data_IF_521756614589
#
_entry.id   IF_521756614589
#
_cell.length_a   1.000
_cell.length_b   1.000
_cell.length_c   1.000
_cell.angle_alpha   90.00
_cell.angle_beta   90.00
_cell.angle_gamma   90.00
#
_symmetry.space_group_name_H-M   'P 1'
#
loop_
_entity.id
_entity.type
_entity.pdbx_description
1 polymer ?
#
# COMPACT_ATOMS: atom_id res chain seq x y z
N UNK A 1 59.72 17.20 -6.58
CA UNK A 1 58.54 16.11 -7.43
C UNK A 1 58.24 15.60 -5.35
N UNK A 2 57.02 15.95 -5.44
CA UNK A 2 56.60 16.08 -4.07
C UNK A 2 55.44 14.74 -3.48
N UNK A 3 56.07 14.52 -2.83
CA UNK A 3 55.14 13.48 -1.46
C UNK A 3 53.89 12.41 -2.00
N UNK A 4 54.03 11.05 -2.10
CA UNK A 4 53.17 10.50 -1.75
C UNK A 4 52.27 10.54 -0.29
N UNK A 5 51.21 10.74 -0.03
CA UNK A 5 50.48 10.92 1.18
C UNK A 5 49.83 8.89 0.56
N UNK A 6 49.80 8.16 1.63
CA UNK A 6 49.21 7.19 2.09
C UNK A 6 47.95 7.75 2.75
N UNK A 7 46.87 7.05 2.99
CA UNK A 7 45.55 7.39 3.90
C UNK A 7 45.58 5.76 4.06
N UNK A 8 45.82 5.66 5.50
CA UNK A 8 45.79 4.69 6.63
C UNK A 8 44.08 4.27 7.16
N UNK A 9 43.27 3.47 6.28
CA UNK A 9 41.94 3.22 6.82
C UNK A 9 41.95 2.10 8.43
N UNK A 10 41.91 2.88 9.31
CA UNK A 10 41.53 1.79 10.74
C UNK A 10 40.19 1.42 10.86
N UNK A 11 40.42 0.24 10.27
CA UNK A 11 39.23 -0.94 11.10
C UNK A 11 39.32 -1.21 12.60
N UNK A 12 38.41 -0.37 14.02
CA UNK A 12 38.70 -0.83 14.90
C UNK A 12 37.21 -2.04 15.25
N UNK A 13 38.22 -3.59 15.07
CA UNK A 13 37.10 -4.68 15.41
C UNK A 13 37.32 -4.62 17.16
N UNK A 14 36.54 -4.43 17.61
CA UNK A 14 36.44 -4.60 19.32
C UNK A 14 35.64 -5.88 19.41
N UNK A 15 36.66 -6.85 20.09
CA UNK A 15 35.98 -7.78 20.33
C UNK A 15 35.47 -7.68 22.32
N UNK A 16 34.39 -8.24 22.30
CA UNK A 16 34.15 -8.32 23.70
C UNK A 16 33.38 -9.80 23.40
N UNK A 17 34.41 -10.65 23.98
CA UNK A 17 34.22 -11.94 25.30
C UNK A 17 34.27 -11.35 26.27
N UNK A 18 33.60 -11.90 26.95
CA UNK A 18 33.46 -11.99 28.73
C UNK A 18 32.29 -11.93 29.75
N UNK A 19 31.41 -12.48 29.32
CA UNK A 19 30.20 -12.85 30.32
C UNK A 19 29.28 -14.18 30.12
N UNK A 20 30.44 -15.41 29.48
CA UNK A 20 29.84 -16.72 30.14
C UNK A 20 30.12 -17.45 31.01
N UNK A 21 29.29 -17.32 31.88
CA UNK A 21 29.86 -18.11 33.27
C UNK A 21 28.83 -18.36 34.37
N UNK A 22 27.47 -17.52 34.15
CA UNK A 22 26.42 -17.58 35.38
C UNK A 22 25.30 -17.26 34.75
N UNK A 23 24.48 -18.45 34.02
CA UNK A 23 23.32 -19.04 33.26
C UNK A 23 23.42 -20.62 32.93
N UNK A 24 23.81 -21.05 33.37
CA UNK A 24 24.20 -22.77 33.30
C UNK A 24 23.72 -23.69 34.51
N UNK A 25 23.07 -23.19 35.38
CA UNK A 25 22.57 -23.81 36.50
C UNK A 25 20.95 -23.34 36.98
N UNK A 26 20.33 -23.96 35.87
CA UNK A 26 18.59 -23.93 35.54
C UNK A 26 17.88 -24.69 34.59
N UNK A 27 18.90 -25.55 34.31
CA UNK A 27 18.59 -26.47 33.15
C UNK A 27 17.67 -27.56 34.03
N UNK A 28 16.23 -27.99 33.97
CA UNK A 28 16.42 -28.75 34.77
C UNK A 28 14.32 -29.24 34.46
N UNK A 29 13.85 -29.06 33.26
CA UNK A 29 12.78 -30.01 32.95
C UNK A 29 12.25 -29.24 31.75
N UNK A 30 12.59 -30.36 30.43
CA UNK A 30 11.89 -30.05 29.05
C UNK A 30 10.55 -30.93 29.14
N UNK A 31 9.15 -30.22 29.71
CA UNK A 31 8.53 -29.89 28.43
C UNK A 31 8.39 -29.43 27.49
N UNK A 32 7.65 -30.16 26.28
CA UNK A 32 7.47 -29.68 24.44
C UNK A 32 6.52 -28.78 24.88
N UNK A 33 7.17 -27.33 24.51
CA UNK A 33 5.82 -26.44 24.48
C UNK A 33 5.75 -26.06 22.53
N UNK A 34 4.87 -25.87 21.95
CA UNK A 34 4.09 -25.79 21.14
C UNK A 34 4.71 -24.28 20.23
N UNK A 35 5.31 -23.90 20.38
CA UNK A 35 5.73 -22.65 19.59
C UNK A 35 7.08 -22.42 19.42
N UNK A 36 7.78 -23.12 17.92
CA UNK A 36 8.50 -22.54 17.82
C UNK A 36 9.25 -22.59 16.40
N UNK A 37 9.12 -21.40 15.95
CA UNK A 37 9.44 -21.02 14.60
C UNK A 37 10.89 -21.85 14.17
N UNK A 38 10.76 -22.16 12.33
CA UNK A 38 11.24 -22.32 11.72
C UNK A 38 11.48 -21.70 11.13
N UNK A 39 13.02 -20.99 10.73
CA UNK A 39 13.81 -20.34 9.79
C UNK A 39 15.12 -20.87 9.22
N UNK A 40 15.19 -21.22 7.99
CA UNK A 40 16.03 -22.23 7.28
C UNK A 40 16.40 -23.64 7.94
N UNK A 41 15.21 -24.31 8.23
CA UNK A 41 15.53 -25.35 8.97
C UNK A 41 15.98 -24.81 10.49
N UNK A 42 16.14 -23.93 10.86
CA UNK A 42 16.72 -24.21 12.05
C UNK A 42 15.31 -23.23 13.17
N UNK A 43 15.22 -24.58 14.38
CA UNK A 43 14.23 -24.20 15.08
C UNK A 43 14.73 -22.91 16.04
N UNK A 44 13.80 -21.47 16.47
CA UNK A 44 14.14 -20.41 16.64
C UNK A 44 13.17 -20.23 18.35
N UNK A 45 13.79 -20.78 19.35
CA UNK A 45 13.04 -20.46 20.56
C UNK A 45 12.59 -18.96 20.46
N UNK A 46 11.42 -18.57 20.98
CA UNK A 46 11.54 -16.84 21.29
C UNK A 46 12.11 -16.83 22.80
N UNK A 47 13.30 -15.87 22.55
CA UNK A 47 13.73 -15.44 23.90
C UNK A 47 13.14 -13.75 23.48
N UNK A 48 13.21 -12.83 24.72
CA UNK A 48 12.77 -11.54 24.57
C UNK A 48 14.18 -11.26 24.06
N UNK A 49 14.59 -10.78 22.92
CA UNK A 49 16.03 -10.02 22.36
C UNK A 49 15.11 -7.91 22.44
N UNK A 50 15.97 -7.59 22.96
CA UNK A 50 15.76 -6.30 22.46
C UNK A 50 16.47 -5.66 21.12
N UNK A 51 15.51 -4.36 20.51
CA UNK A 51 15.91 -4.32 18.97
C UNK A 51 17.11 -3.64 19.11
N UNK A 52 18.17 -3.85 18.34
CA UNK A 52 19.21 -2.84 17.84
C UNK A 52 18.97 -2.35 16.82
N UNK A 53 18.76 -1.02 16.38
CA UNK A 53 18.00 -0.33 15.50
C UNK A 53 19.24 0.15 14.44
N UNK A 54 19.49 -0.79 14.03
CA UNK A 54 20.25 0.05 12.49
C UNK A 54 19.79 0.81 11.57
N UNK A 55 19.68 2.18 11.45
CA UNK A 55 19.09 2.77 10.34
C UNK A 55 20.26 3.25 9.42
N UNK A 56 19.98 2.59 8.44
CA UNK A 56 21.23 2.89 7.03
C UNK A 56 19.92 4.27 5.93
N UNK A 57 20.16 5.53 6.16
CA UNK A 57 19.86 6.22 5.16
C UNK A 57 20.72 6.62 4.11
N UNK A 58 19.76 6.01 2.65
CA UNK A 58 20.50 6.55 1.79
C UNK A 58 19.40 7.54 1.16
N UNK A 59 19.30 8.92 1.35
CA UNK A 59 18.71 9.88 0.68
C UNK A 59 19.79 10.87 0.07
N UNK A 60 19.92 10.54 -1.58
CA UNK A 60 20.33 11.07 -2.89
C UNK A 60 19.41 12.67 -2.44
N UNK A 61 20.43 13.61 -3.23
CA UNK A 61 19.37 15.23 -2.91
C UNK A 61 19.50 14.87 -4.50
N UNK A 62 17.75 15.75 -4.51
CA UNK A 62 17.06 16.01 -5.89
C UNK A 62 17.46 17.33 -6.00
N UNK A 63 18.15 17.68 -7.74
CA UNK A 63 18.93 18.88 -8.18
C UNK A 63 17.61 19.82 -8.51
N UNK A 64 17.13 21.02 -8.26
CA UNK A 64 16.21 21.63 -8.62
C UNK A 64 17.09 22.97 -9.77
N UNK A 65 16.64 21.81 -10.63
CA UNK A 65 16.53 23.33 -11.55
C UNK A 65 15.89 23.63 -12.86
N UNK A 66 15.40 24.54 -12.87
CA UNK A 66 14.48 25.27 -13.78
C UNK A 66 13.63 24.55 -14.64
N UNK A 67 12.54 25.22 -14.53
CA UNK A 67 11.46 25.32 -15.47
C UNK A 67 9.59 25.76 -14.86
N UNK A 68 8.75 26.59 -15.73
CA UNK A 68 7.68 27.57 -15.10
C UNK A 68 6.73 26.61 -14.11
N UNK A 69 6.60 27.61 -13.24
CA UNK A 69 5.79 26.90 -12.52
C UNK A 69 4.19 26.10 -12.61
N UNK A 70 4.75 25.06 -12.88
CA UNK A 70 3.69 24.11 -13.10
C UNK A 70 3.78 23.24 -12.24
N UNK A 71 3.13 22.79 -11.59
CA UNK A 71 3.01 22.09 -10.30
C UNK A 71 3.47 20.67 -11.01
N UNK A 72 4.63 19.63 -10.43
CA UNK A 72 4.63 18.62 -10.64
C UNK A 72 3.56 17.56 -10.52
N UNK A 73 3.39 16.30 -11.77
CA UNK A 73 2.05 15.84 -11.46
C UNK A 73 2.71 14.89 -9.79
N UNK A 74 3.32 14.79 -9.53
CA UNK A 74 3.28 13.97 -7.92
C UNK A 74 2.30 15.78 -7.41
N UNK A 75 3.12 16.88 -6.88
CA UNK A 75 2.30 17.71 -6.38
C UNK A 75 1.02 17.59 -6.87
N UNK A 76 0.88 17.55 -7.73
CA UNK A 76 -1.12 17.78 -8.08
C UNK A 76 -1.57 16.34 -7.68
N UNK A 77 -1.05 15.23 -7.60
CA UNK A 77 -1.67 13.88 -6.98
C UNK A 77 -1.87 13.86 -5.78
N UNK A 78 -0.27 14.52 -4.79
CA UNK A 78 -0.93 14.53 -3.58
C UNK A 78 -0.84 16.25 -2.91
N UNK A 79 -1.66 16.74 -3.44
CA UNK A 79 -1.94 18.34 -3.37
C UNK A 79 -2.80 18.26 -1.96
N UNK A 80 -3.28 16.72 -1.12
CA UNK A 80 -3.66 17.07 -0.25
C UNK A 80 -2.72 15.99 1.01
N UNK A 81 -1.88 16.00 0.56
CA UNK A 81 -0.76 15.33 1.70
C UNK A 81 -0.64 13.83 1.40
N UNK A 82 0.21 13.25 2.12
CA UNK A 82 1.24 11.70 2.11
C UNK A 82 0.29 11.01 3.20
N UNK A 83 -0.18 9.91 3.05
CA UNK A 83 -0.91 9.51 3.99
C UNK A 83 0.09 8.38 5.16
N UNK A 84 1.69 8.47 4.52
CA UNK A 84 2.75 8.30 5.29
C UNK A 84 3.96 8.49 4.27
N UNK A 85 5.27 7.92 4.73
CA UNK A 85 6.27 7.89 3.43
C UNK A 85 7.40 6.99 3.61
N UNK A 86 6.87 5.64 4.26
CA UNK A 86 7.08 4.58 3.62
C UNK A 86 7.57 3.97 1.77
N UNK A 87 8.88 4.19 1.94
CA UNK A 87 9.42 3.13 0.00
C UNK A 87 8.02 3.84 -0.97
N UNK A 88 8.25 5.21 -1.09
CA UNK A 88 7.40 6.19 -1.79
C UNK A 88 7.90 5.84 -3.65
N UNK A 89 7.07 5.53 -4.25
CA UNK A 89 7.17 5.27 -6.05
C UNK A 89 6.04 6.36 -6.17
N UNK A 90 7.09 7.17 -7.10
CA UNK A 90 6.15 7.85 -8.38
C UNK A 90 5.86 7.28 -9.71
N UNK A 91 5.04 7.18 -9.75
CA UNK A 91 4.55 7.00 -11.72
C UNK A 91 3.93 7.67 -12.49
N UNK A 92 3.79 7.81 -13.58
CA UNK A 92 3.55 8.83 -14.35
C UNK A 92 1.97 9.76 -13.92
N UNK A 93 1.23 8.61 -13.32
CA UNK A 93 0.10 9.36 -13.18
C UNK A 93 -1.04 8.40 -12.31
N UNK A 94 0.34 7.74 -11.16
CA UNK A 94 -0.27 7.74 -9.83
C UNK A 94 0.84 7.46 -8.71
N UNK A 95 0.75 7.90 -7.36
CA UNK A 95 1.58 7.55 -6.20
C UNK A 95 1.41 6.35 -5.70
N UNK A 96 2.58 5.95 -5.15
CA UNK A 96 2.18 4.65 -4.02
C UNK A 96 3.30 4.48 -3.31
N UNK A 97 2.89 3.90 -2.47
CA UNK A 97 3.49 3.76 -0.83
C UNK A 97 4.01 1.91 -0.96
N UNK A 98 4.84 1.72 -0.84
CA UNK A 98 5.27 -0.21 -0.93
C UNK A 98 5.56 -0.49 0.24
N UNK A 99 4.63 -1.72 1.38
CA UNK A 99 4.77 -2.59 2.10
C UNK A 99 5.93 -3.40 1.45
N UNK A 100 7.11 -3.35 2.04
CA UNK A 100 8.34 -4.43 1.66
C UNK A 100 8.14 -5.80 2.76
N UNK A 101 7.59 -5.67 3.76
CA UNK A 101 6.69 -7.13 4.74
C UNK A 101 5.89 -7.77 3.67
N UNK A 102 5.14 -6.79 3.29
CA UNK A 102 3.55 -7.69 2.86
C UNK A 102 3.64 -8.38 1.20
N UNK A 103 4.69 -7.38 0.75
CA UNK A 103 4.70 -7.47 -0.85
C UNK A 103 3.69 -6.77 -1.53
N UNK A 104 3.09 -6.15 -1.43
CA UNK A 104 1.94 -4.99 -1.57
C UNK A 104 1.98 -3.79 -1.02
N UNK A 105 1.17 -2.76 -1.72
CA UNK A 105 1.21 -1.13 -1.35
C UNK A 105 0.60 -1.16 -0.25
N UNK A 106 1.12 0.10 1.15
CA UNK A 106 0.62 0.13 1.68
C UNK A 106 -0.98 1.04 1.44
N UNK A 107 -0.34 2.24 0.47
CA UNK A 107 -1.83 2.50 -0.26
C UNK A 107 -1.34 3.21 -1.50
N UNK A 108 -1.97 3.66 -2.49
CA UNK A 108 -1.97 4.64 -3.36
C UNK A 108 -2.82 5.85 -3.94
N UNK A 109 -2.04 6.41 -4.54
CA UNK A 109 -3.03 7.54 -4.69
C UNK A 109 -2.94 8.11 -5.94
N UNK A 110 -4.12 8.40 -6.30
CA UNK A 110 -4.59 9.12 -7.61
C UNK A 110 -5.45 10.51 -7.90
N UNK A 111 -5.35 11.02 -8.81
CA UNK A 111 -5.83 12.68 -8.97
C UNK A 111 -6.71 12.02 -10.40
N UNK A 112 -7.70 12.05 -10.19
CA UNK A 112 -8.91 11.34 -11.48
C UNK A 112 -9.43 13.16 -12.46
N UNK A 113 -9.34 13.22 -13.35
CA UNK A 113 -9.90 14.13 -13.94
C UNK A 113 -11.24 13.76 -14.91
N UNK A 114 -11.94 14.69 -15.71
CA UNK A 114 -12.61 13.89 -16.90
C UNK A 114 -12.37 13.56 -17.89
N UNK A 115 -11.03 14.67 -18.49
CA UNK A 115 -10.56 13.62 -19.31
C UNK A 115 -9.39 12.61 -18.62
N UNK A 116 -9.02 12.59 -18.06
CA UNK A 116 -8.14 11.31 -17.38
C UNK A 116 -8.50 10.06 -17.43
N UNK A 117 -9.71 10.01 -17.21
CA UNK A 117 -10.59 8.88 -17.35
C UNK A 117 -11.56 8.35 -18.19
N UNK A 118 -11.59 10.02 -19.57
CA UNK A 118 -12.38 9.11 -20.71
C UNK A 118 -11.68 8.34 -21.41
N UNK A 119 -12.40 7.86 -22.13
CA UNK A 119 -12.20 6.37 -23.24
C UNK A 119 -11.32 7.48 -24.15
N UNK A 120 -9.75 6.99 -24.87
CA UNK A 120 -8.84 7.07 -25.51
C UNK A 120 -8.60 5.91 -26.50
N UNK A 121 -9.11 6.22 -27.97
CA UNK A 121 -8.85 5.25 -28.91
C UNK A 121 -7.22 4.89 -28.76
N UNK A 122 -6.17 5.58 -28.22
CA UNK A 122 -4.35 5.33 -28.11
C UNK A 122 -4.44 4.50 -27.16
N UNK A 123 -5.18 4.06 -26.27
CA UNK A 123 -4.83 3.37 -24.91
C UNK A 123 -5.72 2.05 -25.03
N UNK A 124 -4.69 1.08 -25.39
CA UNK A 124 -5.27 -0.18 -25.53
C UNK A 124 -4.37 -1.44 -24.18
N UNK A 125 -5.80 -1.35 -23.29
CA UNK A 125 -5.20 -2.16 -22.11
C UNK A 125 -5.01 -3.91 -22.55
N UNK A 126 -5.42 -4.11 -23.56
CA UNK A 126 -5.06 -5.61 -24.09
C UNK A 126 -3.48 -5.94 -24.23
N UNK A 127 -2.86 -4.89 -24.49
CA UNK A 127 -1.27 -4.43 -24.70
C UNK A 127 -0.09 -4.57 -23.39
N UNK A 128 -1.37 -4.22 -22.36
CA UNK A 128 -0.86 -4.16 -20.85
C UNK A 128 -0.23 -5.75 -20.25
N UNK A 129 0.47 -6.28 -19.85
CA UNK A 129 1.29 -7.38 -19.16
C UNK A 129 1.44 -7.12 -17.55
N UNK A 130 0.97 -8.36 -16.70
CA UNK A 130 1.26 -7.83 -15.50
C UNK A 130 2.68 -8.58 -15.45
N UNK A 131 3.81 -7.69 -14.81
CA UNK A 131 4.91 -7.39 -15.00
C UNK A 131 5.19 -7.64 -13.27
N UNK A 132 6.47 -7.89 -13.02
CA UNK A 132 7.21 -7.33 -11.54
C UNK A 132 7.95 -6.10 -12.18
N UNK A 133 7.65 -5.84 -10.88
CA UNK A 133 8.53 -3.96 -10.44
C UNK A 133 10.25 -4.34 -10.03
N UNK A 134 10.75 -3.79 -11.34
CA UNK A 134 12.46 -4.32 -10.86
C UNK A 134 12.95 -3.58 -10.16
N UNK A 135 12.29 -1.93 -10.01
CA UNK A 135 12.69 -1.04 -9.21
C UNK A 135 12.57 -1.65 -7.46
N UNK A 136 12.14 -2.21 -7.26
CA UNK A 136 11.89 -2.92 -5.67
C UNK A 136 12.64 -4.27 -5.79
N UNK A 137 13.72 -4.27 -4.44
CA UNK A 137 14.63 -5.16 -4.35
C UNK A 137 14.46 -6.41 -4.54
N UNK A 138 14.98 -7.90 -5.01
CA UNK A 138 14.52 -8.89 -4.93
C UNK A 138 13.34 -9.51 -4.07
N UNK A 139 14.04 -9.47 -2.62
CA UNK A 139 13.64 -9.74 -1.45
C UNK A 139 12.34 -9.32 -0.96
N UNK A 140 11.64 -8.45 -1.93
CA UNK A 140 10.09 -7.40 -1.51
C UNK A 140 9.52 -7.57 -2.79
N UNK A 141 9.89 -8.15 -3.39
CA UNK A 141 9.16 -8.34 -5.10
C UNK A 141 8.03 -9.43 -4.87
N UNK A 142 6.76 -9.13 -5.15
CA UNK A 142 5.60 -9.94 -5.79
C UNK A 142 6.01 -10.43 -7.07
N UNK A 143 6.03 -11.96 -7.59
CA UNK A 143 5.86 -12.02 -9.03
C UNK A 143 4.59 -12.51 -8.54
N UNK A 144 4.85 -13.07 -10.75
CA UNK A 144 3.35 -13.81 -11.33
C UNK A 144 2.74 -15.05 -10.86
N UNK A 145 4.26 -15.94 -10.37
CA UNK A 145 4.28 -17.22 -9.99
C UNK A 145 3.37 -17.49 -8.47
N UNK A 146 3.70 -16.13 -7.33
CA UNK A 146 3.19 -16.18 -5.68
C UNK A 146 1.65 -16.05 -6.09
N UNK A 147 0.89 -15.11 -7.47
CA UNK A 147 -0.38 -15.42 -7.54
C UNK A 147 -0.91 -16.73 -8.18
N UNK A 148 0.03 -17.05 -9.28
CA UNK A 148 -0.65 -18.20 -10.09
C UNK A 148 -1.11 -19.37 -9.20
N UNK A 149 -2.31 -20.07 -9.47
CA UNK A 149 -3.11 -20.78 -8.90
C UNK A 149 -3.14 -21.11 -7.15
N UNK A 150 -2.84 -19.43 -7.19
CA UNK A 150 -3.59 -19.04 -5.46
C UNK A 150 -4.81 -19.07 -5.28
N UNK A 151 -5.66 -19.06 -6.20
CA UNK A 151 -7.31 -18.58 -6.01
C UNK A 151 -7.27 -17.09 -6.03
N UNK A 152 -6.55 -16.26 -5.93
CA UNK A 152 -6.57 -14.91 -6.06
C UNK A 152 -6.32 -14.41 -7.34
N UNK A 153 -7.23 -13.07 -7.88
CA UNK A 153 -6.77 -12.30 -8.42
C UNK A 153 -6.04 -11.20 -8.17
N UNK A 154 -4.85 -10.81 -9.21
CA UNK A 154 -3.66 -9.80 -9.01
C UNK A 154 -4.36 -8.31 -9.18
N UNK A 155 -5.34 -8.31 -7.98
CA UNK A 155 -6.16 -6.98 -7.85
C UNK A 155 -5.74 -5.58 -7.51
N UNK A 156 -5.95 -4.75 -8.46
CA UNK A 156 -5.61 -3.62 -8.97
C UNK A 156 -5.71 -2.32 -7.51
N UNK A 157 -4.65 -1.67 -7.13
CA UNK A 157 -5.34 -0.69 -5.91
C UNK A 157 -5.32 0.69 -6.81
N UNK A 158 -4.75 1.29 -7.76
CA UNK A 158 -4.73 2.15 -8.55
C UNK A 158 -5.44 1.31 -10.15
N UNK A 159 -6.26 1.62 -10.43
CA UNK A 159 -7.41 0.98 -11.79
C UNK A 159 -6.49 1.17 -13.05
N UNK A 160 -6.39 0.40 -13.67
CA UNK A 160 -5.65 0.34 -15.35
C UNK A 160 -7.06 1.77 -15.73
N UNK A 161 -8.61 1.43 -15.26
CA UNK A 161 -10.24 2.01 -15.93
C UNK A 161 -9.77 3.39 -15.17
N UNK A 162 -8.71 4.19 -14.66
CA UNK A 162 -8.99 5.65 -14.30
C UNK A 162 -7.54 6.07 -15.13
N UNK A 163 -6.60 5.69 -15.76
CA UNK A 163 -5.57 5.97 -16.16
C UNK A 163 -5.45 5.79 -18.11
N UNK A 164 -6.00 6.57 -18.18
CA UNK A 164 -6.64 6.76 -20.02
C UNK A 164 -5.86 7.30 -20.35
N UNK A 165 -4.98 8.45 -20.33
CA UNK A 165 -4.67 9.76 -20.81
C UNK A 165 -3.71 9.27 -21.48
N UNK A 166 -2.96 8.30 -21.19
CA UNK A 166 -1.25 7.71 -22.05
C UNK A 166 -1.34 6.19 -21.73
N UNK A 167 -0.95 5.48 -22.78
CA UNK A 167 -1.04 4.41 -22.62
C UNK A 167 0.30 3.69 -21.99
N UNK A 168 1.22 4.40 -21.68
CA UNK A 168 2.60 3.81 -20.13
C UNK A 168 1.48 4.64 -19.05
N UNK A 169 0.66 5.39 -19.04
CA UNK A 169 -0.27 5.34 -18.04
C UNK A 169 -0.84 4.15 -17.32
N UNK A 170 -1.63 3.63 -18.30
CA UNK A 170 -2.23 2.44 -18.06
C UNK A 170 -1.30 1.19 -17.58
N UNK A 171 -0.47 1.10 -18.61
CA UNK A 171 0.80 0.25 -18.30
C UNK A 171 1.69 0.37 -17.24
N UNK A 172 1.37 1.00 -16.05
CA UNK A 172 2.26 1.35 -14.96
C UNK A 172 1.87 0.49 -14.13
N UNK A 173 -0.13 0.82 -14.09
CA UNK A 173 -0.72 -0.20 -12.93
C UNK A 173 -0.61 -1.38 -13.36
N UNK A 174 -0.18 -2.35 -14.35
CA UNK A 174 0.06 -3.40 -14.20
C UNK A 174 1.47 -3.89 -14.05
N UNK A 175 2.13 -3.32 -12.79
CA UNK A 175 3.05 -3.61 -11.96
C UNK A 175 2.54 -4.17 -10.41
N UNK A 176 3.32 -5.35 -10.65
CA UNK A 176 2.97 -6.09 -9.11
C UNK A 176 3.28 -5.50 -8.15
N UNK A 177 3.98 -4.35 -8.04
CA UNK A 177 3.82 -3.66 -6.97
C UNK A 177 2.41 -2.82 -6.84
N UNK A 178 1.20 -2.87 -7.50
CA UNK A 178 0.59 -1.91 -7.42
C UNK A 178 -1.04 -3.60 -7.27
N UNK A 179 -0.25 -4.45 -6.65
CA UNK A 179 -1.17 -5.59 -6.98
C UNK A 179 -1.25 -5.93 -5.17
N UNK A 180 -2.84 -6.46 -5.20
CA UNK A 180 -2.81 -7.21 -3.95
C UNK A 180 -3.87 -8.04 -3.85
N UNK A 181 -3.73 -9.67 -3.32
CA UNK A 181 -4.62 -10.66 -3.49
C UNK A 181 -6.45 -10.47 -3.55
N UNK A 182 -6.89 -10.42 -4.43
CA UNK A 182 -8.18 -9.62 -4.41
C UNK A 182 -8.89 -11.31 -4.63
N UNK A 183 -10.22 -11.86 -4.13
CA UNK A 183 -11.31 -12.65 -4.24
C UNK A 183 -11.61 -12.33 -5.97
N UNK A 184 -11.68 -12.97 -6.61
CA UNK A 184 -11.82 -12.56 -8.13
C UNK A 184 -13.39 -12.89 -8.23
N UNK A 185 -14.58 -13.60 -8.37
CA UNK A 185 -15.22 -13.59 -8.57
C UNK A 185 -16.39 -12.67 -7.26
N UNK A 186 -17.36 -12.17 -7.38
CA UNK A 186 -17.60 -11.49 -6.09
C UNK A 186 -17.27 -10.24 -5.56
N UNK A 187 -16.11 -10.17 -5.74
CA UNK A 187 -15.76 -8.72 -5.34
C UNK A 187 -14.64 -8.12 -6.31
N UNK A 188 -13.09 -8.54 -6.73
CA UNK A 188 -12.09 -8.19 -7.82
C UNK A 188 -12.99 -7.42 -9.23
N UNK A 189 -13.25 -8.56 -9.83
CA UNK A 189 -14.14 -8.36 -10.99
C UNK A 189 -15.88 -8.04 -10.93
N UNK A 190 -16.05 -7.84 -9.74
CA UNK A 190 -18.01 -7.53 -9.42
C UNK A 190 -17.64 -6.08 -8.60
N UNK A 191 -18.16 -6.38 -7.00
CA UNK A 191 -18.54 -5.54 -6.07
C UNK A 191 -17.34 -4.36 -6.28
N UNK A 192 -15.84 -4.56 -6.48
CA UNK A 192 -14.83 -3.61 -6.17
C UNK A 192 -14.79 -2.70 -7.49
N UNK A 193 -14.94 -3.80 -8.29
CA UNK A 193 -15.07 -2.67 -10.14
C UNK A 193 -16.11 -1.58 -10.09
N UNK A 194 -17.61 -2.68 -9.42
CA UNK A 194 -18.67 -1.03 -9.15
C UNK A 194 -18.11 0.04 -8.30
N UNK A 195 -17.40 -0.31 -7.47
CA UNK A 195 -16.77 1.11 -6.28
C UNK A 195 -15.89 2.00 -7.39
N UNK A 196 -14.97 0.93 -7.81
CA UNK A 196 -14.02 1.74 -8.68
C UNK A 196 -14.50 2.78 -10.30
N UNK A 197 -15.98 1.97 -10.50
CA UNK A 197 -16.60 2.50 -11.56
C UNK A 197 -17.14 3.62 -11.01
N UNK A 198 -17.75 4.00 -9.54
CA UNK A 198 -18.82 4.50 -9.11
C UNK A 198 -17.79 6.21 -8.65
N UNK A 199 -16.29 6.07 -8.29
CA UNK A 199 -15.22 7.12 -8.29
C UNK A 199 -14.98 7.65 -9.35
N UNK A 200 -14.75 6.59 -10.34
CA UNK A 200 -14.71 7.17 -12.00
C UNK A 200 -15.49 8.21 -12.18
N UNK A 201 -17.27 7.31 -11.89
CA UNK A 201 -18.13 8.32 -12.33
C UNK A 201 -18.60 10.09 -11.55
N UNK A 202 -18.27 10.39 -10.34
CA UNK A 202 -17.67 11.34 -9.82
C UNK A 202 -17.15 12.57 -10.78
N UNK A 203 -16.08 12.08 -11.44
CA UNK A 203 -15.32 13.34 -12.27
C UNK A 203 -16.46 13.64 -13.85
N UNK A 204 -17.67 13.11 -13.74
CA UNK A 204 -19.11 13.55 -14.81
C UNK A 204 -19.36 15.04 -13.45
N UNK A 205 -19.54 15.33 -12.44
CA UNK A 205 -19.86 16.60 -11.69
C UNK A 205 -18.94 17.25 -11.62
N UNK A 206 -17.97 16.71 -10.81
CA UNK A 206 -16.42 17.21 -10.05
C UNK A 206 -15.36 17.23 -10.84
N UNK A 207 -14.89 18.27 -11.18
CA UNK A 207 -13.82 18.38 -11.96
C UNK A 207 -12.03 18.15 -11.54
N UNK A 208 -11.88 17.73 -10.21
CA UNK A 208 -11.31 16.94 -9.53
C UNK A 208 -11.88 16.29 -8.30
N UNK A 209 -11.35 14.46 -8.83
CA UNK A 209 -11.42 13.50 -7.99
C UNK A 209 -10.09 13.09 -6.99
N UNK A 210 -9.87 13.30 -5.72
CA UNK A 210 -8.85 12.10 -5.12
C UNK A 210 -9.36 11.28 -4.81
N UNK A 211 -8.17 9.71 -4.86
CA UNK A 211 -8.61 8.80 -4.46
C UNK A 211 -7.53 7.77 -3.90
N UNK A 212 -7.48 7.56 -2.49
CA UNK A 212 -6.44 6.93 -1.90
C UNK A 212 -6.77 5.64 -1.48
N UNK A 213 -6.11 4.34 -1.96
CA UNK A 213 -6.45 3.07 -2.13
C UNK A 213 -5.90 2.17 -1.17
N UNK A 214 -6.23 1.52 -0.25
CA UNK A 214 -5.28 0.83 -0.06
C UNK A 214 -5.95 -0.55 0.69
N UNK A 215 -4.89 -1.72 1.25
CA UNK A 215 -5.41 -3.00 1.86
C UNK A 215 -5.45 -2.26 3.38
N UNK A 216 -6.32 -3.71 4.35
CA UNK A 216 -6.49 -3.85 5.63
C UNK A 216 -6.09 -4.71 5.96
N UNK A 217 -6.06 -5.08 7.44
CA UNK A 217 -5.52 -6.23 8.24
C UNK A 217 -6.20 -6.02 9.70
N UNK A 218 -7.65 -6.37 9.24
CA UNK A 218 -8.42 -6.12 10.78
C UNK A 218 -8.52 -7.45 11.54
N UNK A 219 -8.83 -6.83 13.08
CA UNK A 219 -8.82 -8.18 13.92
C UNK A 219 -9.73 -8.72 13.97
N UNK A 220 -10.37 -9.88 14.23
CA UNK A 220 -11.24 -10.72 14.38
C UNK A 220 -11.57 -11.03 16.40
N UNK A 221 -12.73 -11.15 16.44
CA UNK A 221 -12.88 -11.60 18.06
C UNK A 221 -12.61 -13.66 18.17
N UNK A 222 -11.80 -14.22 18.87
CA UNK A 222 -12.29 -15.70 18.63
C UNK A 222 -12.96 -16.13 20.03
N UNK A 223 -13.40 -17.22 19.83
CA UNK A 223 -13.90 -17.80 21.04
C UNK A 223 -13.46 -17.44 22.55
N UNK A 224 -12.04 -17.58 22.46
CA UNK A 224 -11.47 -17.55 23.57
C UNK A 224 -11.21 -15.99 24.34
N UNK A 225 -12.22 -14.83 23.56
CA UNK A 225 -12.71 -13.55 23.63
C UNK A 225 -11.45 -12.33 23.35
N UNK A 226 -10.40 -13.07 22.60
CA UNK A 226 -9.08 -12.12 22.44
C UNK A 226 -9.35 -11.76 20.91
N UNK A 227 -8.67 -10.81 20.51
CA UNK A 227 -8.60 -10.40 18.97
C UNK A 227 -7.31 -10.81 18.47
N UNK A 228 -7.35 -11.54 17.24
CA UNK A 228 -6.71 -11.67 16.26
C UNK A 228 -6.24 -10.91 15.32
N UNK A 229 -5.11 -10.82 14.43
CA UNK A 229 -5.38 -10.72 12.99
C UNK A 229 -4.60 -11.89 12.32
N UNK A 230 -5.47 -12.09 11.36
CA UNK A 230 -4.69 -13.62 10.89
C UNK A 230 -5.24 -13.29 9.48
N UNK A 231 -4.42 -13.84 8.35
CA UNK A 231 -4.28 -13.80 7.01
C UNK A 231 -3.81 -14.44 6.45
N UNK A 232 -4.03 -14.75 5.10
CA UNK A 232 -3.16 -16.06 4.30
C UNK A 232 -1.95 -15.26 3.30
N UNK A 233 -1.05 -15.88 3.58
CA UNK A 233 0.30 -15.51 2.78
C UNK A 233 0.31 -16.53 1.22
N UNK A 234 0.25 -16.01 0.38
CA UNK A 234 0.46 -16.61 -1.22
C UNK A 234 2.14 -16.50 -1.76
N UNK A 235 2.40 -17.90 -2.14
CA UNK A 235 3.42 -17.83 -3.31
C UNK A 235 4.83 -17.92 -2.15
N UNK A 236 6.01 -18.31 -3.33
CA UNK A 236 7.20 -18.22 -2.60
C UNK A 236 7.33 -16.77 -2.07
N UNK A 237 7.25 -16.01 -2.52
CA UNK A 237 7.34 -14.62 -1.71
C UNK A 237 6.51 -13.72 -0.11
N UNK A 238 5.58 -15.17 0.14
CA UNK A 238 5.13 -14.80 1.00
C UNK A 238 4.11 -13.51 0.49
N UNK A 239 3.18 -13.30 -0.15
CA UNK A 239 2.73 -11.58 -0.73
C UNK A 239 1.49 -12.38 0.26
N UNK A 240 0.83 -11.24 1.45
CA UNK A 240 -0.26 -11.11 2.18
C UNK A 240 -1.19 -11.24 1.33
N UNK A 241 -2.74 -11.91 2.18
CA UNK A 241 -3.50 -11.68 1.28
C UNK A 241 -4.24 -10.85 2.41
N UNK A 242 -4.93 -9.67 1.80
CA UNK A 242 -5.78 -8.12 2.68
C UNK A 242 -6.90 -9.13 3.21
N UNK A 243 -7.47 -8.63 4.69
CA UNK A 243 -8.55 -9.04 5.06
C UNK A 243 -9.63 -7.88 4.51
N UNK A 244 -9.11 -6.81 4.18
CA UNK A 244 -10.19 -5.64 3.37
C UNK A 244 -9.59 -5.24 2.70
N UNK A 245 -10.13 -4.11 2.03
CA UNK A 245 -9.48 -2.82 1.17
C UNK A 245 -10.69 -1.42 1.45
N UNK A 246 -9.78 -0.43 1.65
CA UNK A 246 -10.35 0.96 1.43
C UNK A 246 -9.90 1.65 0.17
N UNK A 247 -11.48 2.63 0.25
CA UNK A 247 -11.30 4.04 -0.26
C UNK A 247 -11.31 5.25 0.06
N UNK A 248 -10.86 5.98 0.27
CA UNK A 248 -10.95 7.44 1.11
C UNK A 248 -10.91 8.08 -0.77
N UNK A 249 -12.02 8.77 -0.92
CA UNK A 249 -12.37 9.86 -1.48
C UNK A 249 -12.60 11.46 -1.38
N UNK A 250 -11.56 12.72 -1.97
CA UNK A 250 -12.66 13.91 -2.03
C UNK A 250 -12.56 14.51 -3.37
N UNK A 251 -13.76 14.45 -3.25
CA UNK A 251 -14.07 15.38 -4.85
C UNK A 251 -14.50 16.69 -4.69
N UNK A 252 -13.87 17.71 -5.64
CA UNK A 252 -13.69 18.59 -5.50
C UNK A 252 -14.70 19.10 -6.25
N UNK A 253 -16.02 20.59 -6.03
CA UNK A 253 -16.52 21.45 -6.94
C UNK A 253 -16.46 21.96 -7.75
N UNK A 254 -16.79 22.64 -8.44
CA UNK A 254 -16.79 24.14 -9.26
C UNK A 254 -16.50 25.33 -8.18
N UNK A 255 -16.96 25.45 -6.96
CA UNK A 255 -16.86 26.54 -5.82
C UNK A 255 -15.27 26.14 -4.89
N UNK A 256 -14.54 25.04 -5.26
CA UNK A 256 -13.79 24.19 -4.28
C UNK A 256 -14.19 23.88 -2.74
N UNK A 257 -15.14 23.75 -2.98
CA UNK A 257 -15.71 22.98 -1.99
C UNK A 257 -15.79 21.65 -2.18
N UNK A 258 -15.42 20.49 -1.21
CA UNK A 258 -15.23 19.28 -1.10
C UNK A 258 -16.14 18.67 -0.43
N UNK A 259 -16.63 17.04 -1.19
CA UNK A 259 -17.24 16.09 -0.61
C UNK A 259 -16.33 15.21 -0.40
N UNK A 260 -16.72 14.24 0.80
CA UNK A 260 -15.60 13.31 0.97
C UNK A 260 -16.89 12.21 1.17
N UNK A 261 -16.29 10.62 0.79
CA UNK A 261 -16.86 9.16 0.33
C UNK A 261 -15.32 8.08 1.50
N UNK A 262 -15.60 7.30 1.69
CA UNK A 262 -15.08 6.55 2.46
C UNK A 262 -15.64 5.05 2.83
N UNK A 263 -14.69 4.24 2.42
CA UNK A 263 -15.79 2.86 1.81
C UNK A 263 -14.21 1.74 2.57
N UNK A 264 -14.92 0.70 3.24
CA UNK A 264 -14.20 -0.45 3.31
C UNK A 264 -14.76 -1.79 3.43
N UNK A 265 -14.70 -2.66 2.60
CA UNK A 265 -15.25 -3.69 1.88
C UNK A 265 -13.81 -5.03 1.80
N UNK A 266 -15.34 -5.94 3.05
CA UNK A 266 -14.25 -7.22 3.14
C UNK A 266 -13.96 -8.19 1.52
N UNK A 267 -12.23 -8.40 1.64
CA UNK A 267 -11.93 -9.30 1.07
C UNK A 267 -12.50 -10.67 0.21
N UNK A 268 -13.92 -10.93 -0.37
CA UNK A 268 -14.99 -12.01 0.55
C UNK A 268 -15.14 -11.94 -1.21
N UNK A 269 -16.24 -13.09 -1.16
CA UNK A 269 -17.38 -12.91 -2.29
C UNK A 269 -18.52 -11.70 -1.53
N UNK A 270 -19.03 -10.88 -2.58
CA UNK A 270 -20.07 -9.88 -2.32
C UNK A 270 -21.17 -10.13 -2.64
N UNK A 271 -22.60 -10.42 -2.77
CA UNK A 271 -23.62 -10.29 -3.51
C UNK A 271 -23.70 -8.96 -4.10
N UNK A 272 -24.23 -9.51 -5.72
CA UNK A 272 -24.66 -8.19 -6.49
C UNK A 272 -25.85 -7.16 -6.31
N UNK A 273 -26.47 -7.28 -5.23
CA UNK A 273 -27.32 -6.67 -4.69
C UNK A 273 -26.84 -5.88 -3.60
N UNK A 274 -25.87 -6.07 -3.19
CA UNK A 274 -25.67 -5.07 -1.60
C UNK A 274 -24.90 -4.10 -2.39
N UNK A 275 -25.80 -3.00 -1.69
CA UNK A 275 -25.58 -1.32 -2.55
C UNK A 275 -23.93 -0.74 -1.52
N UNK A 276 -23.35 -0.11 -2.68
CA UNK A 276 -22.34 0.39 -2.28
C UNK A 276 -22.34 1.11 -0.59
N UNK A 277 -23.32 1.75 -0.42
CA UNK A 277 -23.69 2.29 0.81
C UNK A 277 -23.60 1.55 2.07
N UNK A 278 -23.52 0.47 2.02
CA UNK A 278 -23.38 -0.42 2.98
C UNK A 278 -21.89 -0.53 3.70
N UNK A 279 -20.80 -0.34 2.72
CA UNK A 279 -19.13 0.01 2.60
C UNK A 279 -19.03 0.83 3.43
N UNK A 280 -20.06 2.10 3.32
CA UNK A 280 -19.71 3.23 3.96
C UNK A 280 -19.21 3.68 5.41
N UNK A 281 -18.00 3.99 5.71
CA UNK A 281 -17.30 4.22 7.37
C UNK A 281 -16.74 5.45 7.56
N UNK A 282 -16.77 6.04 8.45
CA UNK A 282 -15.98 7.17 9.00
C UNK A 282 -14.58 6.89 8.34
N UNK A 283 -14.17 8.54 7.54
CA UNK A 283 -13.19 8.66 7.54
C UNK A 283 -11.92 7.87 8.75
N UNK A 284 -11.97 8.51 9.99
CA UNK A 284 -11.42 8.19 11.05
C UNK A 284 -11.31 6.48 11.46
N UNK A 285 -11.90 6.07 10.88
CA UNK A 285 -12.06 4.76 11.77
C UNK A 285 -11.20 4.13 10.10
N UNK A 286 -10.88 4.43 8.91
CA UNK A 286 -10.02 4.03 8.19
C UNK A 286 -8.63 4.21 8.66
N UNK A 287 -8.56 5.79 8.80
CA UNK A 287 -7.37 5.98 9.40
C UNK A 287 -6.83 5.41 10.69
N UNK A 288 -7.68 4.96 11.83
CA UNK A 288 -7.75 4.28 12.63
C UNK A 288 -7.27 2.80 12.44
N UNK A 289 -7.81 2.20 10.72
CA UNK A 289 -7.55 0.42 11.34
C UNK A 289 -6.12 0.57 10.01
N UNK A 290 -5.69 1.76 9.30
CA UNK A 290 -4.39 1.21 8.59
C UNK A 290 -3.31 2.32 9.10
N UNK A 291 -3.61 3.00 9.98
CA UNK A 291 -2.38 3.90 10.74
C UNK A 291 -2.31 4.83 9.58
N UNK A 292 -2.88 5.45 8.57
CA UNK A 292 -2.64 6.43 8.03
C UNK A 292 -2.92 7.37 8.20
N UNK A 293 -2.87 8.87 7.92
CA UNK A 293 -3.57 9.99 7.83
C UNK A 293 -4.07 10.55 5.73
N UNK A 294 -5.32 10.47 6.31
CA UNK A 294 -5.89 10.74 5.05
C UNK A 294 -6.54 12.08 4.74
N UNK A 295 -6.03 13.37 3.68
CA UNK A 295 -6.58 14.59 2.91
C UNK A 295 -6.26 15.83 4.25
N UNK A 296 -5.35 15.21 5.37
CA UNK A 296 -5.16 16.31 6.51
C UNK A 296 -5.14 17.32 5.98
N UNK A 297 -4.75 17.81 4.44
CA UNK A 297 -4.97 18.85 4.00
C UNK A 297 -5.82 19.88 3.82
N UNK A 298 -7.02 19.35 3.54
CA UNK A 298 -8.39 19.88 3.32
C UNK A 298 -8.80 20.40 4.78
N UNK A 299 -9.51 21.64 4.31
CA UNK A 299 -10.00 22.63 4.64
C UNK A 299 -10.99 22.02 5.61
N UNK A 300 -11.41 21.99 6.59
CA UNK A 300 -12.99 21.57 7.39
C UNK A 300 -13.85 22.22 7.44
N UNK A 301 -13.76 23.38 6.92
CA UNK A 301 -14.84 24.83 6.63
C UNK A 301 -15.26 24.21 5.02
N UNK A 302 -13.80 23.91 4.04
CA UNK A 302 -14.84 23.81 2.42
C UNK A 302 -15.01 22.45 2.74
N UNK A 303 -15.26 21.26 3.64
CA UNK A 303 -15.86 20.09 3.14
C UNK A 303 -17.49 20.15 3.71
N UNK A 304 -18.14 19.83 2.38
CA UNK A 304 -19.15 20.26 2.79
C UNK A 304 -20.22 18.89 3.10
N UNK A 305 -19.79 17.30 2.81
CA UNK A 305 -20.65 16.51 3.03
C UNK A 305 -19.10 15.40 3.38
N UNK A 306 -19.97 14.72 3.89
CA UNK A 306 -19.09 13.12 4.45
C UNK A 306 -19.96 12.22 4.62
N UNK A 307 -19.87 10.93 3.18
CA UNK A 307 -20.63 9.91 3.07
C UNK A 307 -22.17 10.60 2.88
N UNK A 308 -22.31 11.67 2.23
CA UNK A 308 -23.59 12.09 1.95
C UNK A 308 -24.27 12.71 3.01
N UNK A 309 -23.83 12.51 4.36
CA UNK A 309 -24.39 13.87 5.12
C UNK A 309 -23.41 15.17 5.48
N UNK A 310 -24.01 16.32 5.82
CA UNK A 310 -23.20 17.34 6.02
C UNK A 310 -22.43 17.13 6.86
N UNK A 311 -21.08 17.96 6.80
CA UNK A 311 -20.14 17.57 7.68
C UNK A 311 -20.19 18.59 8.67
#
# INVERSE_FOLDING_TARGET
>A
MASRLGIKAFLTFGAGWFANSAFNEYVGRKSKSPESLVIDGRIVDKRPALPLFGVVSAATPYDTSSGTDVASRVGQIMQFGFPSLDNIRSFDDYVLSYDRRNRVANWVFEHLTPDGVKHNEAVDRSKCDFKEDLSIHPYFRSTNDDYKGSGYDRGHLAAAGNHKGHQKHCEQTFLLSNMAPQVGRGFNRDSWNRLERHVRKLTKTHPNVYVCTGPLYLSQKEANGKSYVKYEVIGKNMVAVPTHFFKVVVAEDANKNFMMESYVMPNSVISDDTPLTSFMVKPELVEKLSGLLFFDRVSRDKLQFINGKKA
#
